data_IF_398830588269
#
_entry.id   IF_398830588269
#
_cell.length_a   1.000
_cell.length_b   1.000
_cell.length_c   1.000
_cell.angle_alpha   90.00
_cell.angle_beta   90.00
_cell.angle_gamma   90.00
#
_symmetry.space_group_name_H-M   'P 1'
#
loop_
_entity.id
_entity.type
_entity.pdbx_description
1 polymer ?
#
# COMPACT_ATOMS: atom_id res chain seq x y z
N UNK A 1 -10.53 -18.68 3.60
CA UNK A 1 -11.51 -17.46 4.04
C UNK A 1 -10.25 -16.90 4.44
N UNK A 2 -8.96 -17.20 5.36
CA UNK A 2 -7.79 -16.77 5.49
C UNK A 2 -7.56 -15.90 5.13
N UNK A 3 -6.94 -15.63 3.59
CA UNK A 3 -6.01 -14.87 2.85
C UNK A 3 -7.11 -13.56 2.55
N UNK A 4 -8.42 -13.76 2.61
CA UNK A 4 -9.57 -12.49 1.98
C UNK A 4 -9.37 -11.66 3.79
N UNK A 5 -9.27 -11.75 4.67
CA UNK A 5 -9.37 -11.43 6.32
C UNK A 5 -8.07 -10.79 6.61
N UNK A 6 -6.78 -11.24 5.71
CA UNK A 6 -5.48 -10.90 6.15
C UNK A 6 -5.07 -9.83 5.24
N UNK A 7 -5.96 -9.74 3.89
CA UNK A 7 -5.56 -9.11 2.74
C UNK A 7 -6.37 -7.59 3.28
N UNK A 8 -7.59 -8.24 3.92
CA UNK A 8 -8.02 -6.40 4.41
C UNK A 8 -8.32 -5.75 5.54
N UNK A 9 -7.28 -6.72 6.24
CA UNK A 9 -6.31 -6.02 7.67
C UNK A 9 -5.32 -4.92 6.87
N UNK A 10 -4.74 -5.43 6.11
CA UNK A 10 -3.19 -5.12 5.71
C UNK A 10 -3.36 -3.81 4.73
N UNK A 11 -4.43 -3.75 3.92
CA UNK A 11 -5.04 -2.78 2.83
C UNK A 11 -5.64 -1.70 3.66
N UNK A 12 -5.20 -0.72 3.96
CA UNK A 12 -5.77 0.96 4.01
C UNK A 12 -6.69 1.25 3.12
N UNK A 13 -7.45 2.15 3.37
CA UNK A 13 -8.31 2.95 2.22
C UNK A 13 -7.64 4.99 2.58
N UNK A 14 -6.70 4.98 1.56
CA UNK A 14 -6.24 6.35 1.42
C UNK A 14 -7.29 7.44 1.52
N UNK A 15 -8.34 7.23 0.96
CA UNK A 15 -9.54 7.97 1.04
C UNK A 15 -10.63 8.08 2.60
N UNK A 16 -10.30 7.20 3.10
CA UNK A 16 -11.12 7.15 4.64
C UNK A 16 -10.09 7.63 5.51
N UNK A 17 -10.41 8.23 6.96
CA UNK A 17 -10.15 8.33 8.03
C UNK A 17 -8.95 7.38 8.40
N UNK A 18 -8.39 7.38 7.95
CA UNK A 18 -7.27 5.96 8.91
C UNK A 18 -7.36 4.82 8.87
N UNK A 19 -8.59 4.30 8.34
CA UNK A 19 -9.15 3.26 8.56
C UNK A 19 -8.78 2.32 7.53
N UNK A 20 -8.96 0.72 7.70
CA UNK A 20 -8.50 -0.63 6.94
C UNK A 20 -9.39 -0.08 6.34
N UNK A 21 -9.68 -1.28 4.98
CA UNK A 21 -11.17 -1.46 4.18
C UNK A 21 -11.65 -2.07 4.79
N UNK A 22 -11.35 -3.10 5.68
CA UNK A 22 -12.54 -3.88 6.25
C UNK A 22 -13.38 -2.97 7.07
N UNK A 23 -13.19 -2.15 7.55
CA UNK A 23 -13.93 -1.06 8.76
C UNK A 23 -14.12 0.50 7.99
N UNK A 24 -13.96 0.59 6.64
CA UNK A 24 -14.16 1.80 6.18
C UNK A 24 -14.99 1.60 4.94
N UNK A 25 -16.34 2.17 5.30
CA UNK A 25 -17.32 2.25 4.67
C UNK A 25 -17.51 3.22 3.40
N UNK A 26 -16.56 3.73 2.80
CA UNK A 26 -16.00 4.87 1.51
C UNK A 26 -16.21 3.66 0.16
N UNK A 27 -16.95 4.18 -0.43
CA UNK A 27 -17.46 3.26 -1.86
C UNK A 27 -15.86 2.93 -2.60
N UNK A 28 -14.66 3.40 -2.26
CA UNK A 28 -13.55 2.87 -2.25
C UNK A 28 -13.04 1.79 -1.81
N UNK A 29 -13.80 1.51 -0.28
CA UNK A 29 -13.14 0.39 0.54
C UNK A 29 -13.93 -0.82 -0.07
N UNK A 30 -14.91 -0.24 -0.26
CA UNK A 30 -16.27 -1.71 -1.14
C UNK A 30 -15.43 -1.77 -1.91
N UNK A 31 -15.08 -1.65 -3.40
CA UNK A 31 -14.65 -1.63 -4.63
C UNK A 31 -13.53 -2.72 -4.56
N UNK A 32 -12.70 -2.03 -3.56
CA UNK A 32 -11.35 -2.41 -3.02
C UNK A 32 -11.62 -4.07 -2.79
N UNK A 33 -12.49 -4.40 -1.56
CA UNK A 33 -13.21 -5.69 -1.14
C UNK A 33 -13.31 -6.29 -2.07
N UNK A 34 -14.46 -5.75 -2.97
CA UNK A 34 -14.99 -6.65 -3.97
C UNK A 34 -13.98 -7.64 -4.97
N UNK A 35 -13.21 -6.46 -5.10
CA UNK A 35 -11.67 -7.05 -5.87
C UNK A 35 -11.09 -7.62 -5.64
N UNK A 36 -10.85 -7.65 -4.09
CA UNK A 36 -9.98 -8.63 -3.47
C UNK A 36 -10.68 -9.88 -3.58
N UNK A 37 -11.98 -9.67 -3.05
CA UNK A 37 -12.40 -11.43 -2.82
C UNK A 37 -12.84 -12.08 -4.53
N UNK A 38 -12.97 -11.16 -5.40
CA UNK A 38 -12.37 -11.79 -6.47
C UNK A 38 -11.41 -12.47 -7.32
N UNK A 39 -10.61 -11.60 -6.82
CA UNK A 39 -8.79 -11.97 -6.66
C UNK A 39 -8.02 -13.32 -6.03
N UNK A 40 -9.08 -13.40 -4.91
CA UNK A 40 -8.66 -14.32 -3.70
C UNK A 40 -9.36 -15.67 -4.23
N UNK A 41 -10.71 -15.70 -4.99
CA UNK A 41 -11.61 -16.96 -5.51
C UNK A 41 -10.91 -17.35 -6.79
N UNK A 42 -10.54 -16.25 -7.48
CA UNK A 42 -9.97 -16.52 -9.00
C UNK A 42 -8.26 -17.28 -8.63
N UNK A 43 -8.20 -17.85 -7.18
CA UNK A 43 -6.62 -18.05 -7.07
C UNK A 43 -5.54 -17.37 -6.90
N UNK A 44 -5.58 -15.93 -7.14
CA UNK A 44 -4.32 -15.29 -7.16
C UNK A 44 -3.83 -15.66 -5.41
N UNK A 45 -2.70 -15.42 -5.54
CA UNK A 45 -1.58 -15.10 -4.24
C UNK A 45 -1.89 -13.74 -3.76
N UNK A 46 -1.22 -13.96 -1.93
CA UNK A 46 -1.23 -12.74 -1.29
C UNK A 46 -0.39 -11.22 -2.28
N UNK A 47 0.15 -11.50 -2.85
CA UNK A 47 1.34 -10.76 -3.50
C UNK A 47 0.89 -10.51 -4.66
N UNK A 48 0.38 -11.71 -5.31
CA UNK A 48 -0.04 -10.90 -6.80
C UNK A 48 -1.56 -9.73 -6.57
N UNK A 49 -2.30 -10.14 -5.48
CA UNK A 49 -3.35 -9.38 -4.97
C UNK A 49 -2.51 -7.97 -4.88
N UNK A 50 -1.60 -7.86 -3.84
CA UNK A 50 -1.05 -6.35 -3.13
C UNK A 50 -0.61 -5.85 -4.52
N UNK A 51 0.31 -6.23 -5.48
CA UNK A 51 0.56 -5.60 -6.70
C UNK A 51 -0.01 -5.10 -7.25
N UNK A 52 -1.44 -5.85 -7.62
CA UNK A 52 -2.39 -5.70 -8.37
C UNK A 52 -3.51 -4.13 -7.56
N UNK A 53 -3.23 -4.41 -6.42
CA UNK A 53 -3.82 -3.15 -5.78
C UNK A 53 -3.10 -1.91 -6.08
N UNK A 54 -2.13 -2.14 -5.79
CA UNK A 54 -0.76 -0.80 -5.68
C UNK A 54 -0.65 -0.21 -7.57
N UNK A 55 -0.97 -1.19 -8.51
CA UNK A 55 -0.89 -1.19 -9.97
C UNK A 55 -2.17 -0.01 -10.24
N UNK A 56 -3.42 -0.32 -9.48
CA UNK A 56 -4.79 0.07 -9.83
C UNK A 56 -4.98 1.52 -9.01
N UNK A 57 -4.44 1.59 -7.76
CA UNK A 57 -5.16 2.47 -6.58
C UNK A 57 -4.19 3.47 -6.12
N UNK A 58 -2.80 2.57 -6.55
CA UNK A 58 -1.08 3.64 -5.56
C UNK A 58 -0.59 2.69 -5.00
N UNK A 59 0.52 3.48 -4.56
CA UNK A 59 1.16 2.97 -3.33
C UNK A 59 0.49 3.26 -1.80
N UNK A 60 -0.29 3.99 -1.76
CA UNK A 60 -0.64 4.69 -0.60
C UNK A 60 -2.44 3.47 -0.26
N UNK A 61 -2.58 2.66 -0.41
CA UNK A 61 -3.90 1.46 -0.45
C UNK A 61 -2.28 0.83 0.66
N UNK A 62 -1.39 0.67 0.63
CA UNK A 62 -0.50 -0.74 1.21
C UNK A 62 -0.02 0.03 2.35
N UNK A 63 -0.16 -0.31 3.38
CA UNK A 63 0.87 0.30 4.63
C UNK A 63 2.46 -0.07 4.27
N UNK A 64 3.00 -0.58 3.74
CA UNK A 64 4.70 -0.75 3.39
C UNK A 64 4.72 -0.43 2.07
N UNK A 65 5.09 0.86 1.56
CA UNK A 65 5.10 0.91 0.06
C UNK A 65 6.85 0.40 -0.16
N UNK A 66 6.97 0.27 -1.47
CA UNK A 66 7.90 -0.74 -1.80
C UNK A 66 9.49 0.25 -1.84
N UNK A 67 10.71 -0.25 -1.78
CA UNK A 67 11.40 0.59 -1.16
C UNK A 67 12.38 0.86 -3.05
N UNK A 68 11.62 1.73 -3.15
CA UNK A 68 11.84 2.25 -4.37
C UNK A 68 12.70 3.20 -4.60
N UNK A 69 13.56 3.53 -5.54
CA UNK A 69 14.96 3.73 -5.81
C UNK A 69 14.48 5.43 -5.41
N UNK A 70 13.36 6.00 -5.44
CA UNK A 70 13.12 7.18 -5.27
C UNK A 70 12.67 7.83 -3.74
N UNK A 71 12.19 6.65 -2.86
CA UNK A 71 12.23 6.50 -1.77
C UNK A 71 13.77 6.80 -1.19
N UNK A 72 14.05 5.70 -1.37
CA UNK A 72 15.76 5.75 -1.13
C UNK A 72 16.56 6.76 -1.29
N UNK A 73 16.42 7.94 -2.59
CA UNK A 73 17.09 9.21 -2.72
C UNK A 73 16.68 10.01 -1.95
N UNK A 74 15.51 10.11 -1.42
CA UNK A 74 15.13 10.74 -0.41
C UNK A 74 15.08 11.15 0.92
N UNK A 75 15.87 9.77 0.96
CA UNK A 75 15.84 9.28 2.77
C UNK A 75 17.52 9.65 2.80
N UNK A 76 18.44 9.34 1.60
CA UNK A 76 20.03 9.60 1.43
C UNK A 76 20.28 11.47 1.34
N UNK A 77 19.14 12.09 0.90
CA UNK A 77 19.31 13.61 0.43
C UNK A 77 20.02 14.26 1.82
N UNK A 78 18.78 14.37 3.02
CA UNK A 78 19.28 14.74 4.37
C UNK A 78 20.92 14.60 4.78
N UNK A 79 21.18 13.65 4.25
CA UNK A 79 22.65 12.83 4.83
C UNK A 79 23.40 13.63 3.94
N UNK A 80 23.19 13.97 2.70
CA UNK A 80 24.06 14.43 1.89
C UNK A 80 24.33 15.98 1.92
N UNK A 81 23.31 16.08 2.54
CA UNK A 81 23.25 17.90 2.80
C UNK A 81 24.49 18.26 4.06
N UNK A 82 23.83 17.29 4.53
CA UNK A 82 24.65 17.58 6.23
C UNK A 82 26.10 17.43 5.69
N UNK A 83 26.48 16.23 4.68
CA UNK A 83 27.89 16.12 3.97
C UNK A 83 28.37 17.35 3.69
N UNK A 84 28.07 17.99 2.78
CA UNK A 84 28.32 19.05 2.10
C UNK A 84 28.32 20.52 3.08
N UNK A 85 27.50 20.59 4.01
CA UNK A 85 26.94 21.92 4.59
C UNK A 85 27.92 21.18 5.51
N UNK A 86 28.70 20.50 5.83
CA UNK A 86 29.20 20.55 7.66
C UNK A 86 31.08 20.76 7.15
N UNK A 87 31.16 20.10 5.88
CA UNK A 87 33.13 20.50 5.13
C UNK A 87 33.13 21.45 4.53
N UNK A 88 32.53 22.62 4.35
CA UNK A 88 32.46 24.07 3.60
C UNK A 88 32.63 24.91 5.19
#
# INVERSE_FOLDING_TARGET
>A
EELFRELTRELRCPKCQNNNISDSNAGLAQDLREKTYQMVKSGSDKQQVLDYMVARYGNFVRYDPPLTPAVLTLWLAPIGIIFIGGFT
#
